data_IF_880762566313
#
_entry.id   IF_880762566313
#
_cell.length_a   1.000
_cell.length_b   1.000
_cell.length_c   1.000
_cell.angle_alpha   90.00
_cell.angle_beta   90.00
_cell.angle_gamma   90.00
#
_symmetry.space_group_name_H-M   'P 1'
#
loop_
_entity.id
_entity.type
_entity.pdbx_description
1 polymer ?
#
# COMPACT_ATOMS: atom_id res chain seq x y z
N UNK A 1 -2.05 -3.04 17.41
CA UNK A 1 -3.09 -3.42 16.26
C UNK A 1 -2.41 -3.19 14.81
N UNK A 2 -2.23 -4.38 14.23
CA UNK A 2 -1.53 -4.05 12.98
C UNK A 2 -2.44 -3.32 11.38
N UNK A 3 -2.19 -2.41 11.31
CA UNK A 3 -3.21 -1.92 9.72
C UNK A 3 -2.13 -1.96 8.14
N UNK A 4 -2.59 -2.30 7.20
CA UNK A 4 -1.77 -2.14 6.25
C UNK A 4 -2.31 -0.92 5.76
N UNK A 5 -1.49 0.17 4.71
CA UNK A 5 -2.12 0.85 3.95
C UNK A 5 -1.48 0.59 2.50
N UNK A 6 -2.10 0.72 1.48
CA UNK A 6 -2.46 0.82 0.30
C UNK A 6 -2.36 1.23 -1.19
N UNK A 7 -1.70 2.05 -1.10
CA UNK A 7 -1.41 3.02 -2.57
C UNK A 7 -1.67 2.80 -3.80
N UNK A 8 -3.12 3.14 -4.52
CA UNK A 8 -3.15 3.37 -5.71
C UNK A 8 -3.49 4.69 -6.17
N UNK A 9 -2.89 5.00 -7.35
CA UNK A 9 -2.94 5.73 -8.14
C UNK A 9 -4.37 5.95 -8.93
N UNK A 10 -4.91 7.15 -8.75
CA UNK A 10 -6.45 7.41 -9.57
C UNK A 10 -6.37 7.84 -10.97
N UNK A 11 -5.29 8.47 -11.37
CA UNK A 11 -4.80 8.59 -12.95
C UNK A 11 -3.50 8.67 -12.96
N UNK A 12 -3.37 8.00 -14.47
CA UNK A 12 -1.86 7.49 -14.84
C UNK A 12 -0.75 8.90 -14.89
N UNK A 13 0.00 8.94 -14.03
CA UNK A 13 1.13 9.35 -13.48
C UNK A 13 2.17 9.75 -14.95
N UNK A 14 2.53 11.20 -15.34
CA UNK A 14 2.85 11.56 -16.14
C UNK A 14 4.44 11.45 -16.00
N UNK A 15 4.88 10.16 -16.17
CA UNK A 15 6.71 9.92 -15.72
C UNK A 15 6.72 9.13 -14.35
N UNK A 16 8.17 9.12 -14.12
CA UNK A 16 8.71 8.46 -13.33
C UNK A 16 8.36 9.17 -11.63
N UNK A 17 8.38 8.81 -10.53
CA UNK A 17 8.50 9.33 -9.45
C UNK A 17 9.44 10.72 -8.92
N UNK A 18 9.54 11.76 -8.83
CA UNK A 18 10.66 12.41 -8.98
C UNK A 18 11.52 12.57 -7.57
N UNK A 19 12.95 12.60 -7.51
CA UNK A 19 13.49 12.21 -6.46
C UNK A 19 13.56 13.00 -5.67
N UNK A 20 12.71 14.05 -5.35
CA UNK A 20 12.41 14.68 -3.86
C UNK A 20 11.46 14.22 -3.48
N UNK A 21 10.51 13.44 -4.23
CA UNK A 21 9.36 12.48 -3.31
C UNK A 21 10.24 11.34 -2.45
N UNK A 22 10.96 10.35 -3.46
CA UNK A 22 11.41 9.15 -2.87
C UNK A 22 12.06 9.57 -1.74
N UNK A 23 13.06 10.49 -1.65
CA UNK A 23 14.00 11.03 -0.67
C UNK A 23 12.85 11.90 0.14
N UNK A 24 11.70 12.23 -0.17
CA UNK A 24 10.73 12.71 1.40
C UNK A 24 9.77 11.19 2.15
N UNK A 25 9.51 9.80 1.02
CA UNK A 25 8.89 8.38 1.33
C UNK A 25 10.27 8.19 2.01
N UNK A 26 11.68 8.21 1.80
CA UNK A 26 12.89 8.08 2.71
C UNK A 26 12.63 7.75 4.11
N UNK A 27 12.66 9.76 4.47
CA UNK A 27 12.53 10.19 5.67
C UNK A 27 11.33 10.03 6.48
N UNK A 28 10.55 9.88 6.03
CA UNK A 28 8.92 9.41 6.35
C UNK A 28 8.99 7.99 6.73
N UNK A 29 9.67 7.14 6.17
CA UNK A 29 10.12 5.49 6.81
C UNK A 29 11.07 5.64 7.64
N UNK A 30 11.85 6.50 7.52
CA UNK A 30 13.07 6.21 8.74
C UNK A 30 11.88 6.97 10.20
N UNK A 31 11.34 8.02 10.17
CA UNK A 31 10.83 8.48 11.16
C UNK A 31 9.78 7.45 11.57
N UNK A 32 9.13 6.60 10.96
CA UNK A 32 8.27 5.38 11.23
C UNK A 32 8.83 4.36 11.87
N UNK A 33 10.06 3.87 11.43
CA UNK A 33 10.84 2.73 12.02
C UNK A 33 11.38 3.30 13.76
N UNK A 34 11.96 4.83 13.08
CA UNK A 34 12.35 5.27 14.78
C UNK A 34 11.33 5.60 15.69
N UNK A 35 10.31 5.54 15.49
CA UNK A 35 8.92 5.69 16.15
C UNK A 35 8.68 4.22 16.71
N UNK A 36 9.35 2.97 16.06
CA UNK A 36 8.71 1.89 16.18
C UNK A 36 7.32 1.13 16.04
N UNK A 37 7.00 1.76 14.73
CA UNK A 37 5.68 1.54 14.18
C UNK A 37 5.59 0.97 12.96
N UNK A 38 6.76 1.29 11.91
CA UNK A 38 6.71 0.82 10.73
C UNK A 38 7.30 -1.01 11.43
N UNK A 39 6.50 -1.92 10.52
CA UNK A 39 6.71 -2.92 10.46
C UNK A 39 7.42 -3.23 8.89
N UNK A 40 6.97 -3.03 7.79
CA UNK A 40 7.07 -3.34 6.74
C UNK A 40 6.87 -2.31 6.14
N UNK A 41 7.69 -2.44 4.54
CA UNK A 41 7.04 -1.64 3.50
C UNK A 41 7.77 -1.91 2.04
N UNK A 42 7.20 -1.76 0.96
CA UNK A 42 7.42 -2.17 -0.37
C UNK A 42 6.83 -1.21 -1.37
N UNK A 43 7.75 -0.83 -2.66
CA UNK A 43 6.99 -0.58 -4.02
C UNK A 43 6.55 -2.01 -4.27
N UNK A 44 5.54 -1.96 -5.42
CA UNK A 44 5.21 -2.85 -6.17
C UNK A 44 5.48 -2.55 -7.59
N UNK A 45 5.95 -3.65 -8.04
CA UNK A 45 6.08 -3.25 -9.73
C UNK A 45 4.22 -3.30 -10.35
N UNK A 46 4.30 -2.96 -11.55
CA UNK A 46 2.99 -2.85 -12.00
C UNK A 46 2.42 -4.43 -12.49
N UNK A 47 1.03 -4.21 -12.78
CA UNK A 47 0.87 -6.08 -12.92
C UNK A 47 1.17 -6.64 -14.02
N UNK A 48 1.48 -5.99 -15.11
CA UNK A 48 2.24 -6.47 -16.10
C UNK A 48 3.21 -7.06 -16.09
N UNK A 49 4.07 -7.20 -15.18
CA UNK A 49 5.16 -8.19 -14.50
C UNK A 49 5.03 -9.19 -13.81
N UNK A 50 3.16 -9.69 -13.01
CA UNK A 50 2.88 -10.60 -12.54
C UNK A 50 1.96 -11.71 -13.29
N UNK A 51 0.91 -11.92 -11.89
CA UNK A 51 0.37 -12.51 -12.12
C UNK A 51 -0.55 -12.57 -11.93
N UNK A 52 -2.01 -13.78 -12.34
CA UNK A 52 -3.61 -13.46 -11.66
C UNK A 52 -3.58 -15.10 -11.78
N UNK A 53 -4.09 -15.63 -10.75
CA UNK A 53 -4.71 -16.75 -10.49
C UNK A 53 -6.13 -16.70 -10.21
N UNK A 54 -7.08 -17.84 -11.33
CA UNK A 54 -9.00 -17.15 -10.26
C UNK A 54 -9.28 -18.81 -10.22
N UNK A 55 -10.12 -19.29 -9.13
CA UNK A 55 -10.57 -20.37 -8.72
C UNK A 55 -11.73 -20.13 -9.31
N UNK A 56 -12.29 -21.25 -10.37
CA UNK A 56 -13.63 -21.05 -10.97
C UNK A 56 -14.29 -22.29 -11.30
N UNK A 57 -15.19 -23.12 -10.82
CA UNK A 57 -15.44 -24.15 -11.00
C UNK A 57 -14.76 -25.83 -10.38
N UNK A 58 -14.28 -25.20 -9.10
CA UNK A 58 -13.21 -25.80 -8.75
C UNK A 58 -11.79 -26.01 -9.62
N UNK A 59 -11.86 -25.36 -10.48
CA UNK A 59 -10.51 -25.36 -11.20
C UNK A 59 -9.68 -24.00 -11.27
N UNK A 60 -8.36 -23.99 -11.20
CA UNK A 60 -7.39 -22.60 -11.00
C UNK A 60 -7.01 -22.40 -12.60
N UNK A 61 -7.33 -21.35 -13.19
CA UNK A 61 -7.05 -20.55 -14.15
C UNK A 61 -5.87 -19.64 -13.66
N UNK A 62 -4.97 -19.52 -14.67
CA UNK A 62 -3.56 -18.35 -14.19
C UNK A 62 -3.33 -17.25 -15.36
N UNK A 63 -3.52 -16.61 -15.61
CA UNK A 63 -2.89 -15.49 -16.05
C UNK A 63 -2.05 -14.30 -16.32
N UNK A 64 -1.30 -14.42 -16.97
CA UNK A 64 -0.41 -12.43 -16.91
C UNK A 64 -0.85 -11.25 -17.07
N UNK A 65 -0.54 -10.68 -15.94
CA UNK A 65 -0.78 -9.09 -16.28
C UNK A 65 -0.54 -8.49 -18.10
N UNK A 66 -1.17 -7.23 -17.53
CA UNK A 66 -1.91 -6.82 -16.66
C UNK A 66 -2.88 -6.86 -16.50
N UNK A 67 -3.60 -6.57 -15.41
CA UNK A 67 -4.84 -6.80 -14.98
C UNK A 67 -5.94 -4.95 -15.42
N UNK A 68 -6.17 -5.04 -16.49
CA UNK A 68 -6.98 -4.07 -17.10
C UNK A 68 -8.18 -3.63 -16.03
N UNK A 69 -8.62 -4.73 -15.55
CA UNK A 69 -9.61 -4.21 -14.94
C UNK A 69 -9.98 -3.86 -12.83
N UNK A 70 -8.46 -3.95 -12.92
CA UNK A 70 -8.05 -3.26 -11.27
C UNK A 70 -7.72 -2.71 -11.41
N UNK A 71 -7.39 -1.38 -10.23
CA UNK A 71 -6.63 -0.39 -10.31
C UNK A 71 -5.45 -1.01 -9.53
N UNK A 72 -3.94 -0.42 -10.01
CA UNK A 72 -3.08 -0.79 -9.94
C UNK A 72 -2.59 -0.51 -8.60
N UNK A 73 -1.73 -1.68 -7.65
CA UNK A 73 -1.25 -1.50 -6.71
C UNK A 73 -0.04 -0.99 -6.44
N UNK A 74 0.78 0.61 -6.19
CA UNK A 74 2.22 0.51 -6.51
C UNK A 74 2.71 0.40 -4.78
N UNK A 75 2.20 0.11 -3.78
CA UNK A 75 2.60 0.09 -2.74
C UNK A 75 1.85 -0.08 -1.86
N UNK A 76 2.66 -0.73 -0.37
CA UNK A 76 1.89 -0.85 0.74
C UNK A 76 2.72 -0.85 1.86
N UNK A 77 2.71 -0.29 3.20
CA UNK A 77 2.98 -0.37 4.45
C UNK A 77 2.13 -0.80 5.29
N UNK A 78 3.37 -1.89 6.45
CA UNK A 78 2.34 -1.81 7.15
C UNK A 78 2.75 -1.37 8.40
N UNK A 79 1.63 -1.10 9.97
CA UNK A 79 2.39 -0.05 10.70
C UNK A 79 1.37 -1.11 12.16
N UNK A 80 2.09 -1.23 12.97
CA UNK A 80 1.64 -1.45 14.49
C UNK A 80 1.57 -0.12 15.18
N UNK A 81 0.34 0.21 15.18
CA UNK A 81 -0.60 1.24 16.27
C UNK A 81 -1.24 1.15 17.23
N UNK A 82 -1.91 2.03 18.11
CA UNK A 82 -2.84 2.00 19.08
C UNK A 82 -4.53 2.09 18.71
N UNK A 83 -4.30 2.75 17.29
CA UNK A 83 -5.78 2.90 16.64
C UNK A 83 -5.21 3.05 15.06
N UNK A 84 -6.65 2.52 14.64
CA UNK A 84 -7.27 3.18 12.98
C UNK A 84 -6.54 4.96 13.09
N UNK A 85 -7.10 5.35 13.77
CA UNK A 85 -6.77 6.89 13.63
C UNK A 85 -5.20 7.26 13.51
N UNK A 86 -4.47 6.65 14.27
CA UNK A 86 -2.81 6.48 14.18
C UNK A 86 -2.41 6.37 12.94
N UNK A 87 -2.82 5.07 12.41
CA UNK A 87 -2.73 4.49 10.70
C UNK A 87 -3.19 5.02 9.88
N UNK A 88 -4.47 6.42 9.65
CA UNK A 88 -4.50 7.23 8.82
C UNK A 88 -3.41 8.23 8.58
N UNK A 89 -3.02 8.38 10.29
CA UNK A 89 -2.02 9.85 10.21
C UNK A 89 -0.65 9.68 9.36
N UNK A 90 0.05 7.98 9.71
CA UNK A 90 0.69 8.19 9.00
C UNK A 90 0.63 7.84 7.90
N UNK A 91 -0.46 7.38 7.01
CA UNK A 91 -0.90 6.64 5.85
C UNK A 91 -0.89 8.84 5.12
N UNK A 92 -1.82 9.76 6.23
CA UNK A 92 -2.11 11.25 5.61
C UNK A 92 -0.60 11.48 4.89
N UNK A 93 0.39 11.51 6.30
CA UNK A 93 1.94 11.65 5.83
C UNK A 93 2.45 11.81 4.73
N UNK A 94 2.16 10.12 4.04
CA UNK A 94 2.49 9.48 3.22
C UNK A 94 2.12 10.25 1.90
N UNK A 95 1.01 10.03 1.85
CA UNK A 95 0.00 10.73 0.71
C UNK A 95 0.15 12.26 0.35
N UNK A 96 0.56 13.25 1.54
CA UNK A 96 0.89 14.41 1.55
C UNK A 96 2.32 14.60 1.05
N UNK A 97 3.35 13.63 1.05
CA UNK A 97 4.47 14.08 0.40
C UNK A 97 4.28 13.86 -0.72
N UNK A 98 3.28 13.24 -1.41
CA UNK A 98 3.07 12.88 -2.96
C UNK A 98 2.59 14.44 -3.90
N UNK A 99 1.74 14.84 -2.89
CA UNK A 99 1.01 16.10 -2.91
C UNK A 99 2.21 17.18 -3.14
N UNK A 100 2.79 17.34 -2.17
CA UNK A 100 3.83 18.70 -2.24
C UNK A 100 5.04 18.18 -2.78
N UNK A 101 5.18 17.00 -3.43
CA UNK A 101 6.84 16.65 -4.38
C UNK A 101 6.23 16.08 -5.60
N UNK A 102 4.70 15.59 -6.27
CA UNK A 102 4.68 15.25 -6.96
C UNK A 102 3.39 16.28 -7.67
N UNK A 103 3.73 17.12 -8.18
CA UNK A 103 2.71 18.23 -8.99
C UNK A 103 1.86 17.14 -9.95
N UNK A 104 0.61 17.64 -9.86
CA UNK A 104 -0.48 16.72 -10.82
C UNK A 104 -0.76 15.28 -10.46
N UNK A 105 -0.25 14.41 -9.61
CA UNK A 105 -0.11 13.09 -8.72
C UNK A 105 -1.81 13.04 -8.02
N UNK A 106 -2.54 11.91 -8.55
CA UNK A 106 -3.92 12.01 -8.31
C UNK A 106 -3.85 10.45 -7.64
N UNK A 107 -4.39 9.81 -6.16
CA UNK A 107 -3.75 9.13 -5.97
C UNK A 107 -4.86 8.46 -4.36
N UNK A 108 -4.84 7.38 -4.24
CA UNK A 108 -5.81 6.91 -3.00
C UNK A 108 -4.88 5.86 -2.17
N UNK A 109 -5.51 6.03 -0.81
CA UNK A 109 -4.53 5.31 0.11
C UNK A 109 -5.79 4.42 1.31
N UNK A 110 -5.63 3.05 0.79
CA UNK A 110 -6.68 2.57 1.56
C UNK A 110 -5.81 1.78 2.51
N UNK A 111 -6.93 1.97 4.06
CA UNK A 111 -5.85 1.38 5.46
C UNK A 111 -6.84 0.34 5.65
N UNK A 112 -6.49 -0.70 5.74
CA UNK A 112 -7.15 -2.03 6.14
C UNK A 112 -6.17 -2.26 7.39
N UNK A 113 -7.22 -3.11 8.54
CA UNK A 113 -6.91 -3.94 9.85
C UNK A 113 -6.68 -5.12 9.57
N UNK A 114 -5.13 -5.36 9.83
CA UNK A 114 -4.69 -6.84 9.68
C UNK A 114 -4.99 -7.78 10.48
N UNK A 115 -5.64 -8.98 10.19
CA UNK A 115 -6.29 -9.64 11.19
C UNK A 115 -5.07 -10.78 11.44
N UNK A 116 -4.80 -10.89 12.81
CA UNK A 116 -4.24 -11.81 13.41
C UNK A 116 -4.86 -12.54 13.95
N UNK A 117 -4.65 -14.03 14.69
CA UNK A 117 -4.71 -15.07 15.26
C UNK A 117 -6.19 -15.18 16.07
N UNK A 118 -5.84 -13.92 17.27
CA UNK A 118 -6.87 -13.55 17.96
C UNK A 118 -8.12 -12.76 17.31
N UNK A 119 -7.95 -12.43 16.26
CA UNK A 119 -9.30 -12.04 15.93
C UNK A 119 -10.28 -12.70 14.82
N UNK A 120 -9.85 -14.26 14.97
CA UNK A 120 -10.91 -15.63 14.98
C UNK A 120 -11.49 -16.08 15.55
N UNK A 121 -10.98 -15.54 17.11
CA UNK A 121 -11.51 -16.44 18.07
C UNK A 121 -10.80 -17.73 18.20
N UNK A 122 -10.87 -18.54 19.67
CA UNK A 122 -10.77 -20.00 20.06
C UNK A 122 -10.96 -20.46 19.09
N UNK A 123 -10.51 -21.98 18.80
CA UNK A 123 -10.46 -22.66 18.00
C UNK A 123 -11.54 -23.33 18.49
N UNK A 124 -12.31 -24.11 17.89
CA UNK A 124 -13.53 -24.89 18.18
C UNK A 124 -13.32 -26.65 18.92
#
# INVERSE_FOLDING_TARGET
MRYITLLHPTSTPEGPPPGELMAAIAQLGEQASNAGVLLDTAGLAPSAAGARMELSGGSIGVSDGPFTEAKELVSYAIYQVSSKEEAVEWASRFLRAHAEHWPGYEGEVQVLKVLGPEDFGPPA
#
